data_IF_712581667923
#
_entry.id   IF_712581667923
#
_cell.length_a   1.000
_cell.length_b   1.000
_cell.length_c   1.000
_cell.angle_alpha   90.00
_cell.angle_beta   90.00
_cell.angle_gamma   90.00
#
_symmetry.space_group_name_H-M   'P 1'
#
loop_
_entity.id
_entity.type
_entity.pdbx_description
1 polymer ?
#
# COMPACT_ATOMS: atom_id res chain seq x y z
N UNK A 1 -14.75 7.06 -8.50
CA UNK A 1 -15.48 8.14 -7.32
C UNK A 1 -16.90 8.10 -7.70
N UNK A 2 -17.46 8.34 -8.40
CA UNK A 2 -18.58 8.74 -9.26
C UNK A 2 -19.54 6.78 -9.19
N UNK A 3 -18.83 6.01 -9.11
CA UNK A 3 -19.75 5.00 -9.07
C UNK A 3 -19.61 4.24 -7.67
N UNK A 4 -18.92 4.65 -7.49
CA UNK A 4 -19.15 3.90 -5.38
C UNK A 4 -19.94 4.91 -4.96
N UNK A 5 -19.95 6.18 -5.20
CA UNK A 5 -21.07 6.74 -4.21
C UNK A 5 -22.54 6.58 -4.72
N UNK A 6 -22.39 6.23 -6.04
CA UNK A 6 -23.94 5.55 -6.59
C UNK A 6 -24.01 4.32 -5.86
N UNK A 7 -23.62 3.34 -5.78
CA UNK A 7 -23.43 2.50 -5.02
C UNK A 7 -23.56 2.47 -3.25
N UNK A 8 -23.23 3.56 -2.79
CA UNK A 8 -23.75 3.62 -1.56
C UNK A 8 -25.02 3.69 -1.63
N UNK A 9 -24.99 5.29 -1.98
CA UNK A 9 -26.77 5.66 -2.14
C UNK A 9 -27.87 4.39 -2.48
N UNK A 10 -27.39 3.49 -3.58
CA UNK A 10 -28.38 2.62 -3.66
C UNK A 10 -28.43 1.48 -2.48
N UNK A 11 -26.96 0.96 -2.04
CA UNK A 11 -27.41 -0.01 -1.16
C UNK A 11 -28.11 0.82 0.34
N UNK A 12 -28.00 1.83 0.51
CA UNK A 12 -28.80 3.02 1.32
C UNK A 12 -29.82 2.82 1.84
N UNK A 13 -30.86 2.93 0.30
CA UNK A 13 -31.90 2.95 -0.25
C UNK A 13 -32.72 1.31 -0.47
N UNK A 14 -31.73 0.30 -0.46
CA UNK A 14 -32.56 -0.91 -0.55
C UNK A 14 -32.73 -1.38 0.45
N UNK A 15 -33.63 -2.77 0.98
CA UNK A 15 -33.83 -3.22 1.92
C UNK A 15 -33.15 -3.47 3.14
N UNK A 16 -32.76 -2.89 4.40
CA UNK A 16 -32.07 -3.40 5.14
C UNK A 16 -32.07 -4.89 5.85
N UNK A 17 -31.07 -5.95 5.08
CA UNK A 17 -30.56 -7.36 5.47
C UNK A 17 -29.31 -7.29 5.40
N UNK A 18 -28.78 -8.29 5.96
CA UNK A 18 -27.45 -9.15 5.80
C UNK A 18 -26.46 -9.27 5.14
N UNK A 19 -27.28 -9.08 3.62
CA UNK A 19 -26.52 -8.70 2.29
C UNK A 19 -25.91 -7.35 2.02
N UNK A 20 -27.35 -6.67 1.92
CA UNK A 20 -26.85 -4.97 1.92
C UNK A 20 -25.95 -4.22 3.05
N UNK A 21 -26.05 -4.57 4.34
CA UNK A 21 -25.18 -4.77 5.42
C UNK A 21 -23.79 -5.23 5.06
N UNK A 22 -23.67 -6.61 4.73
CA UNK A 22 -22.14 -6.70 4.20
C UNK A 22 -21.56 -5.88 3.29
N UNK A 23 -22.32 -5.55 1.89
CA UNK A 23 -22.05 -4.79 0.96
C UNK A 23 -21.29 -3.68 1.21
N UNK A 24 -22.42 -2.95 2.19
CA UNK A 24 -21.64 -1.69 2.30
C UNK A 24 -20.73 -1.86 3.79
N UNK A 25 -20.42 -3.02 4.35
CA UNK A 25 -19.52 -3.50 5.44
C UNK A 25 -17.90 -2.80 4.09
N UNK A 26 -18.11 -3.96 2.87
CA UNK A 26 -17.25 -4.54 1.89
C UNK A 26 -17.03 -3.30 1.93
N UNK A 27 -17.63 -2.35 0.97
CA UNK A 27 -17.96 -0.63 0.29
C UNK A 27 -16.75 -0.05 1.28
N UNK A 28 -16.57 0.13 2.45
CA UNK A 28 -16.06 1.15 2.92
C UNK A 28 -14.51 0.48 3.00
N UNK A 29 -14.12 -0.93 3.07
CA UNK A 29 -13.04 -1.18 3.04
C UNK A 29 -12.36 -1.13 1.58
N UNK A 30 -13.13 -0.28 0.47
CA UNK A 30 -12.12 0.17 -0.93
C UNK A 30 -11.83 1.75 -0.60
N UNK A 31 -10.37 1.54 -1.36
CA UNK A 31 -9.68 2.57 -1.02
C UNK A 31 -10.21 3.73 -1.29
N UNK A 32 -11.09 4.38 -2.01
CA UNK A 32 -12.03 5.18 -2.49
C UNK A 32 -12.75 5.44 -1.35
N UNK A 33 -13.34 4.94 -0.42
CA UNK A 33 -14.16 4.88 0.44
C UNK A 33 -13.58 4.35 1.97
N UNK A 34 -12.37 4.50 2.14
CA UNK A 34 -11.96 3.59 3.22
C UNK A 34 -12.50 4.44 4.75
N UNK A 35 -12.84 3.31 5.15
CA UNK A 35 -13.57 3.63 6.63
C UNK A 35 -13.67 2.46 7.46
N UNK A 36 -12.07 1.88 8.07
CA UNK A 36 -12.78 0.89 9.11
C UNK A 36 -13.69 1.14 9.79
N UNK A 37 -13.91 1.58 10.73
CA UNK A 37 -15.00 1.92 11.92
C UNK A 37 -16.57 1.81 11.19
N UNK A 38 -16.90 2.08 9.79
CA UNK A 38 -18.20 2.16 9.66
C UNK A 38 -18.00 0.73 8.95
N UNK A 39 -17.08 0.25 8.17
CA UNK A 39 -17.18 -1.43 7.95
C UNK A 39 -17.17 -2.27 8.99
N UNK A 40 -16.73 -1.79 10.41
CA UNK A 40 -17.25 -2.79 11.37
C UNK A 40 -18.59 -2.48 11.24
N UNK A 41 -19.17 -1.36 11.71
CA UNK A 41 -20.17 -0.91 12.50
C UNK A 41 -21.49 -2.25 11.58
N UNK A 42 -21.12 -1.88 10.02
CA UNK A 42 -21.66 -2.96 8.83
C UNK A 42 -21.64 -4.09 9.17
N UNK A 43 -20.62 -5.04 8.81
CA UNK A 43 -20.37 -6.29 9.37
C UNK A 43 -21.03 -6.31 10.93
N UNK A 44 -20.64 -5.67 12.05
CA UNK A 44 -21.21 -5.99 12.80
C UNK A 44 -22.93 -6.27 13.18
N UNK A 45 -23.52 -5.78 12.31
CA UNK A 45 -25.21 -5.83 12.27
C UNK A 45 -25.28 -6.87 11.33
N UNK A 46 -24.32 -7.48 10.09
CA UNK A 46 -24.75 -8.59 9.47
C UNK A 46 -24.14 -9.79 9.87
N UNK A 47 -23.32 -9.79 11.05
CA UNK A 47 -22.37 -10.78 11.38
C UNK A 47 -23.24 -11.83 11.98
N UNK A 48 -24.06 -11.74 12.68
CA UNK A 48 -25.04 -13.40 13.24
C UNK A 48 -25.75 -13.47 12.25
N UNK A 49 -26.12 -13.22 10.77
CA UNK A 49 -26.74 -13.86 9.60
C UNK A 49 -26.23 -14.26 8.36
N UNK A 50 -24.82 -13.39 8.65
CA UNK A 50 -24.04 -13.67 7.31
C UNK A 50 -22.50 -13.80 7.51
N UNK A 51 -22.30 -15.45 6.99
CA UNK A 51 -21.47 -16.18 7.52
C UNK A 51 -19.87 -14.83 6.61
N UNK A 52 -20.24 -14.12 5.61
CA UNK A 52 -19.33 -13.02 5.10
C UNK A 52 -18.47 -11.97 6.18
N UNK A 53 -19.55 -11.85 6.66
CA UNK A 53 -19.37 -10.62 7.38
C UNK A 53 -18.49 -10.94 8.73
N UNK A 54 -19.34 -12.04 9.79
CA UNK A 54 -18.34 -12.47 10.66
C UNK A 54 -16.78 -12.79 10.29
N UNK A 55 -16.66 -13.59 9.13
CA UNK A 55 -15.08 -13.85 8.40
C UNK A 55 -14.52 -12.36 8.21
N UNK A 56 -15.32 -11.24 8.06
CA UNK A 56 -14.42 -9.96 7.60
C UNK A 56 -14.34 -9.17 8.44
N UNK A 57 -15.04 -9.50 10.29
CA UNK A 57 -14.64 -9.07 11.36
C UNK A 57 -13.30 -9.48 12.21
N UNK A 58 -13.85 -11.09 11.68
CA UNK A 58 -12.68 -11.50 12.30
C UNK A 58 -11.30 -12.15 11.91
N UNK A 59 -11.06 -11.19 10.69
CA UNK A 59 -10.03 -10.45 10.17
C UNK A 59 -9.52 -9.82 10.34
N UNK A 60 -10.38 -8.34 10.26
CA UNK A 60 -10.03 -6.84 11.14
C UNK A 60 -9.18 -7.00 12.22
N UNK A 61 -10.16 -7.84 13.16
CA UNK A 61 -9.68 -7.93 14.59
C UNK A 61 -8.13 -8.91 14.50
N UNK A 62 -8.26 -9.75 13.36
CA UNK A 62 -6.87 -10.48 13.78
C UNK A 62 -5.55 -9.54 13.16
N UNK A 63 -5.65 -9.11 12.03
CA UNK A 63 -4.96 -7.73 11.12
C UNK A 63 -4.61 -6.67 11.84
N UNK A 64 -5.58 -6.24 12.57
CA UNK A 64 -5.85 -4.65 12.47
C UNK A 64 -6.05 -4.00 11.59
N UNK A 65 -6.62 -2.53 11.56
CA UNK A 65 -6.03 -1.65 10.77
C UNK A 65 -6.04 -0.44 11.50
N UNK A 66 -5.75 1.21 10.41
CA UNK A 66 -5.74 2.44 11.09
C UNK A 66 -7.10 2.43 11.48
N UNK A 67 -6.71 2.90 12.81
CA UNK A 67 -8.33 3.11 14.07
C UNK A 67 -9.11 1.92 14.32
N UNK A 68 -7.89 0.94 14.04
CA UNK A 68 -8.76 -0.32 15.01
C UNK A 68 -7.65 -1.47 15.42
N UNK A 69 -7.59 -1.41 16.59
CA UNK A 69 -6.73 -2.25 17.19
C UNK A 69 -6.79 -3.85 17.21
N UNK A 70 -5.71 -4.63 17.21
CA UNK A 70 -5.93 -6.21 17.01
C UNK A 70 -6.24 -6.48 18.47
N UNK A 71 -7.33 -7.53 18.11
CA UNK A 71 -7.73 -7.72 19.24
C UNK A 71 -7.94 -9.50 18.90
N UNK A 72 -7.26 -10.19 19.55
CA UNK A 72 -6.98 -11.87 19.03
C UNK A 72 -8.42 -12.46 19.52
N UNK A 73 -8.97 -12.08 20.44
CA UNK A 73 -10.09 -13.09 21.21
C UNK A 73 -11.20 -12.70 20.66
N UNK A 74 -11.41 -11.36 20.15
CA UNK A 74 -12.63 -11.30 18.98
C UNK A 74 -12.27 -11.92 17.76
N UNK A 75 -11.24 -11.77 17.44
CA UNK A 75 -11.02 -12.10 15.95
C UNK A 75 -11.20 -13.77 15.81
N UNK A 76 -10.71 -14.80 16.61
CA UNK A 76 -10.95 -15.98 17.17
C UNK A 76 -12.71 -16.44 17.36
N UNK A 77 -13.24 -15.66 18.22
CA UNK A 77 -14.85 -15.76 18.44
C UNK A 77 -15.31 -15.61 16.88
N UNK A 78 -15.27 -14.53 16.10
CA UNK A 78 -16.06 -13.89 14.91
C UNK A 78 -15.25 -15.27 14.06
N UNK A 79 -14.03 -15.53 13.79
CA UNK A 79 -14.02 -16.74 12.75
C UNK A 79 -14.55 -17.91 13.17
N UNK A 80 -14.46 -18.17 14.37
CA UNK A 80 -15.03 -19.55 14.74
C UNK A 80 -16.87 -19.81 14.34
N UNK A 81 -17.54 -18.54 14.60
CA UNK A 81 -18.64 -18.29 14.15
C UNK A 81 -18.76 -18.63 12.77
N UNK A 82 -17.84 -17.82 11.93
CA UNK A 82 -18.11 -18.03 10.31
C UNK A 82 -17.96 -19.20 9.78
N UNK A 83 -16.69 -20.08 10.64
CA UNK A 83 -16.60 -21.42 10.39
C UNK A 83 -17.39 -21.99 10.44
N UNK A 84 -18.16 -22.27 12.07
CA UNK A 84 -19.44 -22.89 12.20
C UNK A 84 -20.50 -23.01 11.28
N UNK A 85 -20.77 -21.69 10.97
CA UNK A 85 -21.60 -21.44 10.03
C UNK A 85 -21.64 -21.66 8.11
N UNK A 86 -20.15 -22.98 7.99
CA UNK A 86 -19.85 -23.15 7.02
C UNK A 86 -19.03 -22.52 6.09
N UNK A 87 -18.27 -21.42 6.75
CA UNK A 87 -17.11 -20.75 6.00
C UNK A 87 -15.56 -21.69 5.92
N UNK A 88 -15.43 -22.32 4.72
CA UNK A 88 -13.86 -22.92 4.80
C UNK A 88 -13.00 -21.96 5.16
N UNK A 89 -12.89 -20.32 4.29
CA UNK A 89 -11.86 -19.59 4.85
C UNK A 89 -11.71 -19.37 6.47
N UNK A 90 -12.56 -19.31 6.86
CA UNK A 90 -12.76 -18.96 8.49
C UNK A 90 -12.07 -19.68 8.86
N UNK A 91 -12.62 -21.48 8.96
CA UNK A 91 -12.04 -22.65 9.48
C UNK A 91 -10.41 -22.86 8.84
N UNK A 92 -9.97 -22.30 7.71
CA UNK A 92 -8.44 -22.12 6.91
C UNK A 92 -7.48 -20.89 8.23
N UNK A 93 -8.30 -19.84 8.53
CA UNK A 93 -7.67 -18.91 8.88
C UNK A 93 -7.65 -18.96 10.51
N UNK A 94 -8.38 -19.78 11.48
CA UNK A 94 -8.30 -20.64 12.50
C UNK A 94 -6.89 -21.76 12.68
N UNK A 95 -7.32 -22.22 11.62
CA UNK A 95 -6.16 -23.38 11.50
C UNK A 95 -4.90 -22.59 11.53
N UNK A 96 -4.44 -21.77 10.51
CA UNK A 96 -3.02 -21.28 10.14
C UNK A 96 -2.75 -20.16 10.43
N UNK A 97 -3.66 -19.70 11.64
CA UNK A 97 -3.09 -18.22 11.78
C UNK A 97 -2.36 -17.56 12.30
N UNK A 98 -1.35 -17.97 13.29
CA UNK A 98 0.61 -17.99 13.59
C UNK A 98 0.93 -17.31 11.53
N UNK A 99 0.71 -18.46 10.68
CA UNK A 99 1.25 -18.62 9.54
C UNK A 99 0.84 -17.15 8.74
N UNK A 100 -0.80 -16.83 9.21
CA UNK A 100 -1.38 -15.56 8.28
C UNK A 100 -0.51 -14.42 8.80
N UNK A 101 -0.32 -14.33 10.29
CA UNK A 101 0.20 -13.46 11.28
C UNK A 101 2.04 -12.92 10.17
N UNK A 102 2.96 -14.36 10.36
CA UNK A 102 4.06 -14.09 9.68
C UNK A 102 4.24 -13.67 8.56
N UNK A 103 3.04 -13.85 7.58
CA UNK A 103 2.91 -13.33 6.06
C UNK A 103 3.12 -11.96 5.90
N UNK A 104 1.81 -11.18 6.67
CA UNK A 104 1.72 -9.97 6.91
C UNK A 104 3.27 -9.55 7.71
N UNK A 105 3.61 -9.59 8.62
CA UNK A 105 4.98 -9.13 8.82
C UNK A 105 6.28 -9.27 7.86
N UNK A 106 6.10 -10.36 7.04
CA UNK A 106 6.95 -10.77 6.45
C UNK A 106 6.99 -9.96 5.26
N UNK A 107 5.76 -9.49 4.62
CA UNK A 107 5.22 -8.54 3.56
C UNK A 107 5.84 -7.19 4.24
N UNK A 108 5.73 -6.95 5.30
CA UNK A 108 5.84 -5.08 6.33
C UNK A 108 7.73 -5.15 5.59
N UNK A 109 8.40 -5.91 6.27
CA UNK A 109 9.65 -6.34 6.42
C UNK A 109 10.11 -6.15 5.18
N UNK A 110 9.92 -6.92 3.82
CA UNK A 110 9.85 -6.84 2.40
C UNK A 110 9.82 -5.18 1.95
N UNK A 111 8.37 -4.90 2.47
CA UNK A 111 8.57 -3.32 1.35
C UNK A 111 9.67 -2.50 2.51
N UNK A 112 9.48 -2.26 3.72
CA UNK A 112 10.90 -1.71 4.39
C UNK A 112 12.10 -1.87 3.83
N UNK A 113 12.44 -2.85 3.49
CA UNK A 113 13.86 -3.12 2.79
C UNK A 113 13.72 -2.72 0.96
N UNK A 114 12.75 -2.88 0.10
CA UNK A 114 12.62 -2.03 -0.61
C UNK A 114 12.53 -0.84 -0.52
N UNK A 115 12.08 0.39 0.28
CA UNK A 115 12.06 1.43 0.55
C UNK A 115 13.33 2.21 0.95
N UNK A 116 14.01 0.88 1.53
CA UNK A 116 15.39 1.27 2.35
C UNK A 116 16.50 1.23 0.84
N UNK A 117 16.19 -0.09 0.42
CA UNK A 117 17.43 -0.34 -0.58
C UNK A 117 16.99 1.09 -1.63
N UNK A 118 15.89 1.80 -2.16
CA UNK A 118 15.76 2.53 -3.08
C UNK A 118 16.42 4.11 -2.39
N UNK A 119 15.99 4.15 -1.09
CA UNK A 119 16.78 5.28 -0.41
C UNK A 119 18.28 5.72 -0.61
N UNK A 120 18.87 4.10 -0.39
CA UNK A 120 20.19 3.89 -0.62
C UNK A 120 21.14 4.64 -1.93
N UNK A 121 20.04 3.69 -2.88
CA UNK A 121 20.78 3.75 -4.49
C UNK A 121 20.19 5.53 -4.62
N UNK A 122 19.45 5.97 -4.46
CA UNK A 122 19.21 7.70 -4.48
C UNK A 122 20.34 8.42 -4.09
N UNK A 123 20.45 7.87 -2.50
CA UNK A 123 21.96 8.92 -1.96
C UNK A 123 23.46 8.38 -2.75
N UNK A 124 23.53 7.55 -3.03
CA UNK A 124 24.52 7.09 -3.78
C UNK A 124 24.67 7.62 -4.73
N UNK A 125 23.99 7.44 -6.09
CA UNK A 125 23.75 7.88 -6.86
C UNK A 125 23.65 9.45 -7.16
N UNK A 126 23.12 10.45 -6.75
CA UNK A 126 22.90 12.15 -6.15
C UNK A 126 24.58 12.38 -5.82
N UNK A 127 25.41 11.65 -5.28
CA UNK A 127 26.81 11.64 -4.54
C UNK A 127 27.41 11.69 -5.51
N UNK A 128 27.14 10.24 -6.43
CA UNK A 128 28.28 9.86 -7.48
C UNK A 128 27.58 11.12 -8.61
N UNK A 129 26.98 11.35 -8.91
CA UNK A 129 26.43 12.15 -10.14
C UNK A 129 26.95 13.88 -9.70
N UNK A 130 27.09 14.21 -8.47
CA UNK A 130 28.10 15.38 -7.88
C UNK A 130 28.94 14.83 -8.11
N UNK A 131 29.99 14.46 -7.56
CA UNK A 131 31.25 13.80 -8.12
C UNK A 131 31.97 14.03 -9.28
N UNK A 132 30.94 12.94 -10.01
CA UNK A 132 31.27 13.44 -11.60
C UNK A 132 31.43 14.59 -12.28
N UNK A 133 30.03 15.24 -12.01
CA UNK A 133 30.05 16.80 -12.67
C UNK A 133 31.00 17.66 -12.08
N UNK A 134 31.87 17.84 -11.03
CA UNK A 134 33.01 18.27 -10.53
C UNK A 134 34.08 17.92 -11.26
N UNK A 135 34.44 16.76 -11.55
CA UNK A 135 35.35 16.57 -12.50
C UNK A 135 35.17 16.32 -13.45
N UNK A 136 34.33 16.30 -14.54
CA UNK A 136 34.20 17.08 -15.52
C UNK A 136 34.44 18.05 -15.92
N UNK A 137 33.77 19.02 -14.83
CA UNK A 137 34.38 20.91 -14.99
C UNK A 137 35.24 21.28 -14.83
N UNK A 138 36.63 20.11 -13.73
CA UNK A 138 37.80 20.23 -13.78
C UNK A 138 38.72 20.31 -14.96
N UNK A 139 38.12 18.97 -15.58
CA UNK A 139 38.59 18.09 -16.93
C UNK A 139 38.23 19.14 -18.27
N UNK A 140 37.59 19.53 -18.11
CA UNK A 140 36.96 20.71 -19.19
C UNK A 140 37.81 21.66 -18.77
N UNK A 141 37.90 22.72 -17.62
CA UNK A 141 38.98 23.81 -17.49
C UNK A 141 40.16 23.34 -17.58
N UNK A 142 41.11 22.19 -17.46
CA UNK A 142 42.09 21.88 -17.82
C UNK A 142 42.12 21.90 -19.14
N UNK A 143 41.49 21.10 -19.94
CA UNK A 143 41.57 20.67 -21.54
C UNK A 143 41.52 22.40 -22.15
N UNK A 144 40.80 22.83 -21.34
CA UNK A 144 40.66 24.43 -22.57
C UNK A 144 41.80 25.35 -21.62
N UNK A 145 42.98 25.27 -21.17
CA UNK A 145 43.33 25.84 -20.24
C UNK A 145 45.41 25.34 -20.90
N UNK A 146 45.18 24.44 -21.81
CA UNK A 146 46.12 23.58 -22.18
C UNK A 146 45.68 23.87 -23.91
N UNK A 147 44.67 24.02 -24.62
CA UNK A 147 44.27 24.28 -25.65
C UNK A 147 45.18 26.27 -25.87
N UNK A 148 44.55 27.07 -24.83
CA UNK A 148 45.10 28.03 -24.87
C UNK A 148 46.90 28.37 -24.91
N UNK A 149 46.88 27.32 -24.07
CA UNK A 149 48.70 27.43 -23.72
C UNK A 149 49.21 26.88 -25.22
N UNK A 150 48.62 26.44 -26.18
CA UNK A 150 49.01 25.95 -27.27
C UNK A 150 48.85 26.87 -28.76
N UNK A 151 48.03 27.83 -28.32
CA UNK A 151 47.19 28.84 -28.96
C UNK A 151 46.36 28.43 -30.05
N UNK A 152 45.57 27.43 -29.79
CA UNK A 152 44.91 26.88 -30.37
C UNK A 152 43.24 27.80 -30.13
N UNK A 153 42.71 28.29 -30.74
CA UNK A 153 41.69 28.99 -30.66
C UNK A 153 40.47 28.46 -30.08
N UNK A 154 39.44 28.73 -29.00
CA UNK A 154 38.63 28.19 -28.51
C UNK A 154 37.42 27.86 -30.09
N UNK A 155 36.86 27.33 -30.80
CA UNK A 155 35.65 26.92 -31.47
C UNK A 155 34.47 27.03 -30.54
N UNK A 156 34.09 27.88 -30.71
CA UNK A 156 32.45 28.56 -29.84
C UNK A 156 31.45 27.42 -30.39
N UNK A 157 31.49 26.16 -29.17
CA UNK A 157 30.41 24.73 -29.68
C UNK A 157 29.14 25.98 -29.20
N UNK A 158 28.21 26.12 -30.39
CA UNK A 158 26.77 26.20 -30.23
C UNK A 158 26.55 24.95 -30.78
N UNK A 159 25.12 24.35 -29.80
CA UNK A 159 24.38 23.15 -29.77
C UNK A 159 24.60 21.91 -29.22
N UNK A 160 24.45 21.51 -27.82
CA UNK A 160 24.00 20.42 -27.83
C UNK A 160 23.11 20.47 -26.24
N UNK A 161 22.23 21.37 -26.94
CA UNK A 161 20.64 21.57 -25.66
C UNK A 161 19.53 21.18 -26.96
N UNK A 162 19.99 20.13 -27.33
CA UNK A 162 18.29 19.70 -28.31
C UNK A 162 18.25 18.55 -28.55
N UNK A 163 17.13 17.98 -28.00
CA UNK A 163 16.88 16.34 -28.06
C UNK A 163 17.12 15.48 -27.03
N UNK A 164 16.00 15.01 -26.35
CA UNK A 164 15.46 13.62 -25.70
C UNK A 164 16.48 13.04 -25.01
#
# INVERSE_FOLDING_TARGET
MQDLDKAEKYLLLAEDNEFTQYALGKLYLQKEKYDVQKAVDYFEKSADKNMWSSYQLGRLYLFGAEGLEKDKTKAVEWLTKSANDGNEYAQNMLNNMAQFENAVLANTIFGLFANLSRCIEDDYTQKYRSVRRTVDSRLRRMIHRKKQSLGIKDDQSQSYEQSY
#
